data_IF_935451005816
#
_entry.id   IF_935451005816
#
_cell.length_a   1.000
_cell.length_b   1.000
_cell.length_c   1.000
_cell.angle_alpha   90.00
_cell.angle_beta   90.00
_cell.angle_gamma   90.00
#
_symmetry.space_group_name_H-M   'P 1'
#
loop_
_entity.id
_entity.type
_entity.pdbx_description
1 polymer ?
#
# COMPACT_ATOMS: atom_id res chain seq x y z
N UNK A 1 -32.72 -19.74 -18.29
CA UNK A 1 -32.63 -19.04 -16.65
C UNK A 1 -31.58 -19.68 -16.17
N UNK A 2 -31.94 -21.40 -15.80
CA UNK A 2 -30.57 -21.74 -15.05
C UNK A 2 -29.19 -22.12 -15.74
N UNK A 3 -29.38 -22.35 -16.70
CA UNK A 3 -27.98 -22.30 -18.01
C UNK A 3 -27.26 -20.72 -17.69
N UNK A 4 -27.80 -19.60 -17.33
CA UNK A 4 -27.06 -18.29 -17.31
C UNK A 4 -26.72 -17.98 -16.31
N UNK A 5 -26.95 -18.71 -15.00
CA UNK A 5 -26.76 -18.72 -13.56
C UNK A 5 -25.27 -19.20 -13.36
N UNK A 6 -25.41 -20.56 -14.68
CA UNK A 6 -24.14 -21.26 -14.39
C UNK A 6 -22.97 -21.04 -15.04
N UNK A 7 -23.26 -20.09 -16.51
CA UNK A 7 -22.12 -19.28 -17.09
C UNK A 7 -21.34 -18.21 -16.08
N UNK A 8 -22.38 -17.70 -15.16
CA UNK A 8 -21.61 -16.55 -14.40
C UNK A 8 -20.99 -16.97 -13.08
N UNK A 9 -21.73 -18.25 -12.52
CA UNK A 9 -20.95 -18.89 -11.40
C UNK A 9 -19.40 -19.27 -11.82
N UNK A 10 -18.78 -19.85 -13.46
CA UNK A 10 -17.98 -20.48 -13.61
C UNK A 10 -16.89 -19.45 -14.28
N UNK A 11 -17.29 -17.94 -14.59
CA UNK A 11 -16.32 -16.66 -14.69
C UNK A 11 -15.62 -16.58 -13.44
N UNK A 12 -16.24 -17.16 -12.14
CA UNK A 12 -15.51 -16.53 -11.27
C UNK A 12 -14.28 -17.56 -10.42
N UNK A 13 -13.97 -18.73 -11.22
CA UNK A 13 -13.17 -19.68 -10.80
C UNK A 13 -12.19 -19.41 -11.75
N UNK A 14 -11.61 -18.16 -12.15
CA UNK A 14 -10.44 -17.73 -13.17
C UNK A 14 -9.40 -17.51 -12.24
N UNK A 15 -9.18 -18.64 -11.64
CA UNK A 15 -7.32 -18.58 -11.10
C UNK A 15 -6.77 -17.36 -10.51
N UNK A 16 -7.18 -16.78 -9.36
CA UNK A 16 -5.88 -16.57 -8.39
C UNK A 16 -5.13 -17.33 -8.35
N UNK A 17 -3.99 -17.71 -9.38
CA UNK A 17 -3.05 -18.14 -9.49
C UNK A 17 -2.21 -16.34 -9.44
N UNK A 18 -2.06 -16.01 -8.45
CA UNK A 18 -1.67 -14.45 -8.43
C UNK A 18 0.11 -14.66 -9.18
N UNK A 19 0.73 -14.84 -9.96
CA UNK A 19 1.60 -14.58 -10.84
C UNK A 19 2.07 -12.93 -9.90
N UNK A 20 3.13 -13.18 -9.04
CA UNK A 20 3.70 -12.03 -8.52
C UNK A 20 4.05 -10.57 -9.37
N UNK A 21 3.22 -9.73 -8.52
CA UNK A 21 2.99 -8.00 -9.29
C UNK A 21 4.48 -7.22 -10.10
N UNK A 22 5.58 -8.24 -9.75
CA UNK A 22 6.73 -8.12 -9.84
C UNK A 22 7.09 -9.27 -11.26
N UNK A 23 7.23 -9.03 -12.41
CA UNK A 23 7.53 -9.92 -13.77
C UNK A 23 8.86 -11.30 -13.49
N UNK A 24 9.30 -11.67 -14.22
CA UNK A 24 10.63 -12.89 -14.35
C UNK A 24 11.48 -11.94 -13.52
N UNK A 25 11.93 -13.10 -13.41
CA UNK A 25 13.96 -12.82 -12.16
C UNK A 25 13.87 -13.56 -10.80
N UNK A 26 14.59 -13.85 -10.19
CA UNK A 26 15.10 -14.49 -9.25
C UNK A 26 14.58 -13.98 -7.92
N UNK A 27 13.89 -14.31 -6.94
CA UNK A 27 13.88 -14.05 -5.85
C UNK A 27 14.73 -12.81 -4.95
N UNK A 28 15.92 -12.77 -5.34
CA UNK A 28 16.82 -12.07 -4.96
C UNK A 28 17.01 -10.92 -5.69
N UNK A 29 16.74 -10.58 -7.04
CA UNK A 29 16.43 -9.59 -8.05
C UNK A 29 14.98 -9.02 -7.55
N UNK A 30 14.33 -9.74 -7.53
CA UNK A 30 12.61 -8.62 -6.53
C UNK A 30 13.23 -7.98 -5.59
N UNK A 31 13.75 -8.93 -4.31
CA UNK A 31 14.00 -7.99 -3.40
C UNK A 31 14.49 -6.72 -3.49
N UNK A 32 15.98 -6.83 -4.73
CA UNK A 32 16.59 -5.46 -4.77
C UNK A 32 16.39 -4.89 -5.66
N UNK A 33 15.20 -5.21 -6.20
CA UNK A 33 14.56 -4.01 -7.23
C UNK A 33 13.61 -3.14 -6.03
N UNK A 34 13.08 -4.03 -5.08
CA UNK A 34 12.22 -3.16 -4.16
C UNK A 34 12.51 -2.48 -3.13
N UNK A 35 14.04 -2.82 -2.99
CA UNK A 35 14.78 -2.10 -2.19
C UNK A 35 15.71 -0.88 -2.77
N UNK A 36 15.24 -0.95 -4.21
CA UNK A 36 15.85 0.40 -4.78
C UNK A 36 14.27 1.40 -5.16
N UNK A 37 13.37 0.86 -5.27
CA UNK A 37 11.94 1.57 -5.41
C UNK A 37 11.89 2.33 -3.72
N UNK A 38 12.27 1.57 -2.81
CA UNK A 38 12.08 1.78 -1.22
C UNK A 38 13.26 3.00 -1.32
N UNK A 39 13.97 3.13 -2.03
CA UNK A 39 15.20 4.20 -1.41
C UNK A 39 15.16 5.29 -2.03
N UNK A 40 14.50 5.36 -3.84
CA UNK A 40 13.89 5.97 -4.56
C UNK A 40 12.57 6.70 -3.97
N UNK A 41 12.04 6.27 -3.47
CA UNK A 41 10.48 6.69 -2.90
C UNK A 41 11.20 7.55 -1.51
N UNK A 42 11.68 7.06 -0.96
CA UNK A 42 12.33 8.50 0.26
C UNK A 42 12.56 9.21 -0.08
N UNK A 43 13.72 9.19 -0.86
CA UNK A 43 14.23 10.72 -1.59
C UNK A 43 13.65 11.45 -1.98
N UNK A 44 12.57 10.69 -2.92
CA UNK A 44 11.38 11.60 -3.42
C UNK A 44 10.57 12.22 -1.98
N UNK A 45 9.73 11.51 -1.12
CA UNK A 45 9.43 12.10 0.19
C UNK A 45 10.29 13.08 1.05
N UNK A 46 11.64 13.06 0.96
CA UNK A 46 12.35 13.85 1.87
C UNK A 46 12.45 15.07 0.42
N UNK A 47 12.41 15.31 -0.42
CA UNK A 47 12.85 16.44 -1.36
C UNK A 47 11.71 16.96 -1.30
N UNK A 48 9.99 16.44 -1.17
CA UNK A 48 8.89 17.27 -1.13
C UNK A 48 8.31 17.49 0.17
N UNK A 49 8.79 16.65 1.26
CA UNK A 49 8.34 16.93 2.51
C UNK A 49 9.74 16.24 3.48
N UNK A 50 10.45 17.64 3.50
CA UNK A 50 11.82 17.42 4.39
C UNK A 50 12.12 16.94 5.99
N UNK A 51 10.89 17.17 6.82
CA UNK A 51 10.41 17.07 8.02
C UNK A 51 10.08 15.51 7.92
N UNK A 52 10.09 14.61 7.23
CA UNK A 52 9.19 13.33 7.09
C UNK A 52 10.85 12.73 7.04
N UNK A 53 11.92 13.00 7.08
CA UNK A 53 13.74 12.43 7.33
C UNK A 53 13.59 11.69 8.72
N UNK A 54 13.52 13.13 9.47
CA UNK A 54 13.37 13.21 11.53
C UNK A 54 12.59 11.91 11.66
N UNK A 55 11.60 11.85 11.05
CA UNK A 55 9.76 11.07 11.61
C UNK A 55 10.16 9.66 11.05
N UNK A 56 10.57 9.22 9.68
CA UNK A 56 11.10 7.82 9.55
C UNK A 56 12.55 7.62 10.15
N UNK A 57 13.57 8.56 10.45
CA UNK A 57 14.65 8.01 11.54
C UNK A 57 14.50 7.96 12.73
N UNK A 58 13.48 7.95 13.25
CA UNK A 58 13.14 7.91 14.54
C UNK A 58 12.28 6.90 15.12
N UNK A 59 11.59 6.27 13.91
CA UNK A 59 10.12 5.59 14.00
C UNK A 59 10.81 4.31 14.17
N UNK A 60 10.10 3.38 15.22
CA UNK A 60 10.78 1.90 15.24
C UNK A 60 10.63 1.06 13.88
N UNK A 61 9.78 1.76 12.93
CA UNK A 61 9.86 0.95 12.12
C UNK A 61 9.30 1.57 10.66
N UNK A 62 9.16 1.34 9.19
CA UNK A 62 8.20 2.21 8.47
C UNK A 62 8.25 1.06 7.38
N UNK A 63 7.44 1.40 6.35
CA UNK A 63 6.94 0.54 4.95
C UNK A 63 6.93 1.56 4.25
N UNK A 64 6.93 1.04 2.78
CA UNK A 64 7.71 1.83 1.35
C UNK A 64 6.51 1.12 0.42
N UNK A 65 5.71 1.47 -0.28
CA UNK A 65 5.47 0.42 -1.66
C UNK A 65 5.24 1.41 -2.20
N UNK A 66 5.34 0.57 -4.01
CA UNK A 66 5.01 0.98 -5.02
C UNK A 66 4.02 0.50 -5.17
N UNK A 67 2.79 0.82 -6.41
CA UNK A 67 1.47 1.11 -6.88
C UNK A 67 1.82 0.93 -8.11
N UNK A 68 1.17 0.12 -8.97
CA UNK A 68 0.84 0.17 -10.38
C UNK A 68 -0.44 -0.28 -11.10
N UNK A 69 -1.08 1.23 -10.79
CA UNK A 69 -1.86 1.27 -11.00
C UNK A 69 -3.00 1.47 -12.60
N UNK A 70 -3.93 0.92 -13.24
CA UNK A 70 -5.03 1.46 -14.37
C UNK A 70 -6.45 1.16 -14.07
N UNK A 71 -6.60 2.72 -13.89
CA UNK A 71 -7.84 3.15 -13.85
C UNK A 71 -8.65 3.34 -15.15
N UNK A 72 -9.59 2.35 -15.09
CA UNK A 72 -10.71 2.65 -16.18
C UNK A 72 -11.79 3.26 -15.82
N UNK A 73 -13.20 3.63 -16.95
CA UNK A 73 -13.40 4.93 -16.17
C UNK A 73 -14.91 3.90 -15.35
N UNK A 74 -14.86 3.97 -14.20
CA UNK A 74 -15.61 3.65 -12.34
C UNK A 74 -14.89 2.44 -12.35
N UNK A 75 -13.89 2.01 -12.34
CA UNK A 75 -12.88 0.44 -12.04
C UNK A 75 -12.41 1.16 -11.90
N UNK A 76 -11.36 1.11 -10.84
CA UNK A 76 -9.54 1.02 -10.23
C UNK A 76 -9.66 0.00 -9.22
N UNK A 77 -8.42 -0.65 -10.28
CA UNK A 77 -7.85 -1.70 -9.68
C UNK A 77 -6.57 -1.77 -9.93
N UNK A 78 -5.96 -1.93 -8.93
CA UNK A 78 -3.88 -1.94 -9.05
C UNK A 78 -3.66 -2.79 -7.95
N UNK A 79 -2.35 -3.38 -8.17
CA UNK A 79 -1.49 -4.24 -7.76
C UNK A 79 -0.20 -3.75 -7.42
N UNK A 80 0.68 -4.14 -6.69
CA UNK A 80 1.95 -3.57 -6.08
C UNK A 80 2.68 -4.15 -5.20
N UNK A 81 3.66 -3.73 -4.66
CA UNK A 81 4.62 -4.62 -3.83
C UNK A 81 5.76 -3.18 -3.15
N UNK A 82 6.19 -3.66 -1.96
CA UNK A 82 6.68 -3.05 -0.89
C UNK A 82 7.26 -3.94 -0.31
N UNK A 83 7.90 -3.33 1.82
CA UNK A 83 8.92 -3.54 2.01
C UNK A 83 8.61 -2.62 3.32
N UNK A 84 8.59 -3.42 4.52
CA UNK A 84 8.39 -3.24 5.71
C UNK A 84 9.84 -3.53 6.80
N UNK A 85 10.32 -2.00 7.00
CA UNK A 85 11.80 -2.04 7.98
C UNK A 85 11.41 -2.13 9.21
N UNK A 86 11.54 -3.48 10.15
CA UNK A 86 11.55 -3.24 11.34
C UNK A 86 12.52 -2.88 12.34
N UNK A 87 12.53 -1.82 12.82
CA UNK A 87 13.81 -1.40 13.18
C UNK A 87 13.95 -1.58 14.40
N UNK A 88 13.09 -2.42 15.92
CA UNK A 88 12.73 -2.74 16.16
C UNK A 88 13.61 -4.10 16.55
N UNK A 89 13.39 -5.12 15.73
CA UNK A 89 13.57 -6.57 15.38
C UNK A 89 15.55 -6.72 14.42
N UNK A 90 15.08 -5.25 13.25
CA UNK A 90 15.76 -5.83 12.13
C UNK A 90 15.55 -5.89 11.08
N UNK A 91 14.15 -7.03 11.41
CA UNK A 91 13.83 -7.66 10.31
C UNK A 91 12.76 -6.68 8.98
N UNK A 92 13.40 -7.06 7.63
CA UNK A 92 12.82 -6.71 6.33
C UNK A 92 11.93 -7.28 6.09
N UNK A 93 10.67 -7.39 5.58
CA UNK A 93 9.33 -7.93 5.16
C UNK A 93 9.26 -7.60 3.95
N UNK A 94 9.07 -8.46 3.18
CA UNK A 94 8.58 -8.43 1.78
C UNK A 94 7.35 -8.42 1.43
N UNK A 95 6.28 -7.32 0.72
CA UNK A 95 5.22 -7.27 1.04
C UNK A 95 4.40 -7.32 -0.06
N UNK A 96 3.46 -7.42 -0.64
CA UNK A 96 2.48 -7.05 -1.55
C UNK A 96 1.61 -6.73 -1.44
N UNK A 97 0.81 -5.32 -2.20
CA UNK A 97 -0.66 -5.10 -2.10
C UNK A 97 -1.34 -4.43 -3.16
N UNK A 98 -2.71 -5.20 -2.85
CA UNK A 98 -3.70 -5.10 -4.42
C UNK A 98 -5.00 -3.70 -3.85
N UNK A 99 -5.74 -2.70 -4.39
CA UNK A 99 -6.35 -2.46 -4.24
C UNK A 99 -7.39 -2.42 -5.31
N UNK A 100 -8.95 -2.54 -4.57
CA UNK A 100 -10.04 -2.56 -5.86
C UNK A 100 -10.93 -1.07 -5.14
N UNK A 101 -11.38 -0.47 -5.96
CA UNK A 101 -12.66 0.92 -5.98
C UNK A 101 -13.10 1.08 -7.00
N UNK A 102 -14.25 1.86 -6.60
CA UNK A 102 -15.28 2.94 -7.74
C UNK A 102 -14.58 3.90 -7.38
N UNK A 103 -14.41 4.68 -8.57
CA UNK A 103 -14.10 6.07 -8.59
C UNK A 103 -14.09 7.10 -10.04
N UNK A 104 -14.23 7.66 -10.31
CA UNK A 104 -14.19 8.90 -11.50
C UNK A 104 -13.06 8.99 -11.87
N UNK A 105 -12.04 8.38 -12.28
CA UNK A 105 -10.90 9.03 -12.81
C UNK A 105 -10.29 8.15 -14.01
N UNK A 106 -10.13 8.59 -14.45
CA UNK A 106 -9.12 8.37 -15.80
C UNK A 106 -7.41 8.19 -15.89
N UNK A 107 -6.96 7.57 -16.02
CA UNK A 107 -5.58 7.49 -16.28
C UNK A 107 -4.50 6.23 -15.25
N UNK A 108 -3.75 5.84 -15.97
CA UNK A 108 -2.66 4.62 -15.48
C UNK A 108 -1.90 6.06 -14.01
N UNK A 109 -1.91 5.91 -12.76
CA UNK A 109 -0.82 6.69 -11.92
C UNK A 109 -0.18 5.85 -11.13
N UNK A 110 1.12 5.96 -11.34
CA UNK A 110 1.95 5.20 -10.13
C UNK A 110 1.93 6.54 -9.57
N UNK A 111 1.77 5.71 -8.52
CA UNK A 111 2.08 6.07 -6.90
C UNK A 111 2.88 5.52 -5.60
N UNK A 112 3.29 6.07 -4.89
CA UNK A 112 4.10 5.72 -3.56
C UNK A 112 3.43 5.62 -2.52
N UNK A 113 3.70 4.89 -1.48
CA UNK A 113 3.18 4.64 -0.05
C UNK A 113 4.36 4.66 0.62
N UNK A 114 3.96 5.38 1.51
CA UNK A 114 5.13 5.49 2.84
C UNK A 114 4.44 5.53 3.95
N UNK A 115 4.26 4.33 4.57
CA UNK A 115 3.70 4.57 6.63
C UNK A 115 4.37 4.55 6.91
N UNK A 116 4.51 5.08 8.35
CA UNK A 116 5.56 5.30 9.27
C UNK A 116 4.78 5.25 10.78
N UNK A 117 5.58 3.59 11.40
CA UNK A 117 4.66 3.24 12.53
C UNK A 117 5.39 3.85 13.60
N UNK A 118 4.18 4.29 14.89
CA UNK A 118 4.76 4.75 16.04
C UNK A 118 5.03 4.24 16.62
N UNK A 119 4.91 2.56 17.14
CA UNK A 119 5.03 1.70 17.85
C UNK A 119 5.46 0.54 17.44
N UNK A 120 5.74 -0.78 17.95
CA UNK A 120 6.16 -2.28 17.86
C UNK A 120 4.65 -2.84 17.36
N UNK A 121 3.87 -2.54 18.00
CA UNK A 121 2.20 -2.97 17.76
C UNK A 121 1.56 -2.83 16.71
N UNK A 122 1.77 -1.67 15.99
CA UNK A 122 1.43 -0.72 14.73
C UNK A 122 2.12 -1.78 13.33
N UNK A 123 3.75 -2.31 13.51
CA UNK A 123 4.25 -2.85 12.72
C UNK A 123 3.78 -3.91 12.76
N UNK A 124 3.68 -4.85 13.62
CA UNK A 124 2.94 -6.30 13.95
C UNK A 124 1.87 -6.65 12.91
N UNK A 125 0.76 -5.38 14.04
CA UNK A 125 -0.32 -5.50 13.10
C UNK A 125 -0.49 -5.35 11.81
N UNK A 126 0.14 -4.55 11.15
CA UNK A 126 0.38 -4.63 9.84
C UNK A 126 1.18 -5.61 9.35
N UNK A 127 1.47 -6.35 9.88
CA UNK A 127 2.15 -7.55 8.64
C UNK A 127 1.65 -8.26 9.09
N UNK A 128 0.71 -9.23 10.11
CA UNK A 128 -0.05 -10.18 10.70
C UNK A 128 -1.36 -10.30 9.45
N UNK A 129 -1.78 -8.68 10.00
CA UNK A 129 -2.88 -8.65 9.84
C UNK A 129 -3.37 -8.05 8.16
N UNK A 130 -2.88 -7.62 7.41
CA UNK A 130 -2.58 -6.60 6.99
C UNK A 130 -3.17 -5.21 6.92
N UNK A 131 -3.30 -4.45 6.16
CA UNK A 131 -4.28 -3.57 6.09
C UNK A 131 -5.40 -3.38 5.22
N UNK A 132 -6.90 -2.79 6.03
CA UNK A 132 -8.05 -3.00 4.47
C UNK A 132 -8.72 -1.49 4.63
N UNK A 133 -8.14 -0.64 3.83
CA UNK A 133 -8.47 0.86 4.11
C UNK A 133 -10.12 0.34 3.51
N UNK A 134 -11.14 1.18 4.21
CA UNK A 134 -12.68 1.24 3.79
C UNK A 134 -13.92 0.05 4.14
N UNK A 135 -13.02 -1.17 5.43
CA UNK A 135 -13.72 -2.37 5.56
C UNK A 135 -14.04 -2.58 7.10
N UNK A 136 -13.30 -1.34 7.74
CA UNK A 136 -13.39 -1.09 9.23
C UNK A 136 -14.08 0.45 9.41
N UNK A 137 -14.25 1.23 8.45
CA UNK A 137 -14.97 2.71 8.80
C UNK A 137 -15.94 3.02 10.52
N UNK A 138 -15.30 1.97 11.29
CA UNK A 138 -16.21 2.11 12.67
C UNK A 138 -15.33 2.20 13.59
N UNK A 139 -13.75 1.46 13.85
CA UNK A 139 -13.27 1.58 14.88
C UNK A 139 -11.94 2.61 15.28
N UNK A 140 -11.59 3.29 14.00
CA UNK A 140 -10.49 4.88 14.16
C UNK A 140 -10.79 6.39 14.52
N UNK A 141 -11.64 6.32 13.55
CA UNK A 141 -12.46 7.79 13.37
C UNK A 141 -12.82 8.68 15.04
N UNK A 142 -12.85 7.63 15.79
CA UNK A 142 -13.60 8.65 17.20
C UNK A 142 -12.01 8.69 18.13
N UNK A 143 -10.93 8.47 18.23
CA UNK A 143 -9.79 8.65 18.89
C UNK A 143 -9.24 9.76 18.43
N UNK A 144 -9.16 10.77 19.09
CA UNK A 144 -8.43 11.93 19.33
C UNK A 144 -8.62 13.14 17.95
N UNK A 145 -8.84 13.42 17.22
CA UNK A 145 -9.49 14.44 17.12
C UNK A 145 -8.06 15.50 15.77
N UNK A 146 -7.49 14.14 15.47
CA UNK A 146 -6.96 14.43 14.72
C UNK A 146 -7.03 13.59 13.37
N UNK A 147 -7.73 13.44 12.84
CA UNK A 147 -8.58 12.49 11.40
C UNK A 147 -8.71 13.79 10.40
N UNK A 148 -7.86 15.11 10.61
CA UNK A 148 -7.97 15.66 9.25
C UNK A 148 -6.57 15.36 8.13
N UNK A 149 -7.53 15.19 7.12
CA UNK A 149 -6.48 14.64 6.19
C UNK A 149 -6.21 15.82 5.54
N UNK A 150 -4.46 16.33 5.78
CA UNK A 150 -3.93 17.24 5.08
C UNK A 150 -3.32 16.29 3.92
N UNK A 151 -3.32 17.66 2.86
CA UNK A 151 -2.82 17.55 1.60
C UNK A 151 -1.75 16.24 1.27
N UNK A 152 -2.26 14.32 0.90
CA UNK A 152 -1.58 13.39 1.05
C UNK A 152 -1.14 12.81 2.31
N UNK A 153 -1.42 13.27 3.34
CA UNK A 153 -1.19 12.56 4.68
C UNK A 153 -2.55 12.41 5.17
N UNK A 154 -2.43 10.94 5.86
CA UNK A 154 -3.58 10.49 6.79
C UNK A 154 -3.08 9.88 8.00
N UNK A 155 -3.62 10.10 9.10
CA UNK A 155 -3.40 9.51 10.49
C UNK A 155 -4.08 8.74 10.88
N UNK A 156 -3.37 7.21 11.00
CA UNK A 156 -4.99 5.94 11.58
C UNK A 156 -3.46 5.56 12.94
N UNK A 157 -4.81 6.04 13.92
CA UNK A 157 -3.80 5.48 14.97
C UNK A 157 -2.82 5.67 15.76
N UNK A 158 -1.65 4.68 15.44
CA UNK A 158 -0.30 4.78 14.97
C UNK A 158 0.28 5.09 14.43
N UNK A 159 -0.49 5.40 13.44
CA UNK A 159 0.74 4.82 11.73
C UNK A 159 0.26 6.47 10.91
N UNK A 160 1.07 7.32 10.52
CA UNK A 160 1.19 8.02 9.71
C UNK A 160 1.52 7.74 8.10
N UNK A 161 0.47 7.81 7.38
CA UNK A 161 0.60 7.40 5.92
C UNK A 161 0.55 8.63 4.81
N UNK A 162 1.92 8.29 3.84
CA UNK A 162 2.05 9.56 3.11
C UNK A 162 2.15 8.88 1.40
N UNK A 163 1.38 9.63 0.60
CA UNK A 163 1.05 9.37 -0.31
C UNK A 163 1.57 10.44 -1.69
N UNK A 164 2.06 9.85 -2.28
CA UNK A 164 2.41 10.36 -3.48
C UNK A 164 2.78 10.24 -5.06
N UNK A 165 2.89 10.79 -6.04
CA UNK A 165 3.29 10.60 -7.67
C UNK A 165 4.66 11.21 -7.85
N UNK A 166 5.62 10.82 -8.83
CA UNK A 166 6.03 11.69 -9.30
C UNK A 166 6.33 12.58 -9.83
N UNK A 167 4.67 13.25 -10.14
CA UNK A 167 4.73 14.54 -10.61
C UNK A 167 4.11 15.50 -9.01
N UNK A 168 4.48 14.84 -7.93
CA UNK A 168 4.36 15.80 -6.67
C UNK A 168 3.11 15.10 -5.98
N UNK A 169 2.49 15.47 -4.62
CA UNK A 169 1.80 15.05 -3.83
C UNK A 169 0.33 14.92 -4.44
N UNK A 170 -0.17 14.25 -5.47
CA UNK A 170 -1.66 14.48 -6.09
C UNK A 170 -2.13 12.80 -5.95
N UNK A 171 -2.30 12.64 -4.52
CA UNK A 171 -3.96 11.60 -4.57
C UNK A 171 -4.88 12.24 -3.59
N UNK A 172 -5.64 12.85 -4.01
CA UNK A 172 -7.20 13.24 -3.85
C UNK A 172 -7.64 11.56 -3.27
N UNK A 173 -8.56 11.72 -1.83
CA UNK A 173 -8.80 10.40 -0.97
C UNK A 173 -10.21 10.06 -1.67
N UNK A 174 -9.68 9.32 -3.05
CA UNK A 174 -10.60 8.26 -3.32
C UNK A 174 -10.74 7.08 -2.40
N UNK A 175 -11.83 7.09 -2.11
CA UNK A 175 -12.10 5.43 -0.82
C UNK A 175 -11.98 4.33 -1.70
N UNK A 176 -10.43 4.01 -1.66
CA UNK A 176 -10.14 2.74 -2.32
C UNK A 176 -9.56 1.36 -1.26
N UNK A 177 -10.54 0.05 -1.48
CA UNK A 177 -10.05 -0.77 -0.61
C UNK A 177 -8.96 -1.16 -1.10
N UNK A 178 -8.10 -1.27 -0.40
CA UNK A 178 -6.64 -1.54 -0.09
C UNK A 178 -6.32 -2.63 0.92
N UNK A 179 -5.70 -3.55 0.20
CA UNK A 179 -5.20 -4.60 0.97
C UNK A 179 -3.85 -4.98 0.96
N UNK A 180 -3.22 -5.39 2.08
CA UNK A 180 -1.53 -5.56 1.73
C UNK A 180 -1.46 -7.36 2.64
N UNK A 181 -0.14 -7.81 2.10
CA UNK A 181 -0.07 -9.31 2.57
C UNK A 181 1.51 -9.26 2.58
N UNK A 182 2.08 -10.58 3.36
CA UNK A 182 3.69 -11.01 3.47
C UNK A 182 3.17 -11.60 1.84
N UNK A 183 5.01 -11.34 1.40
CA UNK A 183 5.34 -11.99 -0.10
C UNK A 183 5.93 -13.31 0.39
N UNK A 184 5.32 -14.90 0.41
CA UNK A 184 5.95 -16.06 0.96
C UNK A 184 6.69 -16.40 0.43
N UNK A 185 7.24 -15.65 -0.90
CA UNK A 185 8.47 -16.18 -2.01
C UNK A 185 9.66 -15.14 -1.57
N UNK A 186 9.38 -13.96 -0.70
CA UNK A 186 10.20 -12.94 -1.21
C UNK A 186 11.16 -13.13 0.72
N UNK A 187 10.51 -13.58 1.69
CA UNK A 187 10.47 -13.89 3.33
C UNK A 187 10.99 -15.56 3.34
#
# INVERSE_FOLDING_TARGET
MKTLKLVLSVLLIIGINGCASMGDGTPGDKRQAILDMEREALQELYRTKPDTRAQISTAPGYAVFSNANVNFIFVAAGTGYGVVKNKVSGETTYMNMAEAGVGLGFGAKDYRIVMVFHNKQAINNFIESGWTFGGNADAGVKANGKGASVEGEAYYGDVTVYTFTESGIALQATIKGTKFWVDKELN
#
